data_IF_496949385931
#
_entry.id   IF_496949385931
#
_cell.length_a   1.000
_cell.length_b   1.000
_cell.length_c   1.000
_cell.angle_alpha   90.00
_cell.angle_beta   90.00
_cell.angle_gamma   90.00
#
_symmetry.space_group_name_H-M   'P 1'
#
loop_
_entity.id
_entity.type
_entity.pdbx_description
1 polymer ?
#
# COMPACT_ATOMS: atom_id res chain seq x y z
N UNK A 1 70.79 2.88 15.95
CA UNK A 1 70.54 2.89 17.14
C UNK A 1 69.42 2.08 17.69
N UNK A 2 69.76 1.21 18.45
CA UNK A 2 68.85 0.09 19.10
C UNK A 2 68.05 0.83 20.18
N UNK A 3 67.26 1.03 20.39
CA UNK A 3 66.08 0.91 21.98
C UNK A 3 64.75 -0.03 21.40
N UNK A 4 64.44 -1.09 22.00
CA UNK A 4 63.93 -2.01 22.67
C UNK A 4 62.91 -1.99 23.55
N UNK A 5 62.25 -3.27 23.23
CA UNK A 5 60.92 -3.93 23.50
C UNK A 5 60.87 -3.88 24.89
N UNK A 6 59.82 -3.72 25.36
CA UNK A 6 58.87 -4.33 26.53
C UNK A 6 57.77 -3.19 27.39
N UNK A 7 56.38 -4.05 26.85
CA UNK A 7 55.44 -4.21 28.07
C UNK A 7 54.39 -4.97 27.26
N UNK A 8 54.17 -5.97 27.70
CA UNK A 8 52.74 -6.63 27.84
C UNK A 8 52.15 -6.86 29.47
N UNK A 9 50.58 -5.89 29.46
CA UNK A 9 49.84 -5.92 30.33
C UNK A 9 48.80 -7.45 30.34
N UNK A 10 48.19 -7.43 31.38
CA UNK A 10 47.90 -9.18 31.22
C UNK A 10 46.03 -9.67 30.86
N UNK A 11 45.95 -10.55 30.29
CA UNK A 11 44.72 -11.27 29.86
C UNK A 11 44.30 -11.58 30.71
N UNK A 12 42.92 -10.59 31.12
CA UNK A 12 42.17 -10.98 31.71
C UNK A 12 41.12 -12.64 31.35
N UNK A 13 41.90 -13.77 31.94
CA UNK A 13 41.01 -15.10 32.34
C UNK A 13 39.46 -14.63 32.99
N UNK A 14 38.50 -14.97 32.25
CA UNK A 14 36.92 -15.25 33.22
C UNK A 14 36.75 -16.76 33.42
N UNK A 15 37.25 -17.14 34.19
CA UNK A 15 36.74 -18.61 34.57
C UNK A 15 35.14 -18.68 34.82
N UNK A 16 34.70 -19.71 34.29
CA UNK A 16 33.25 -20.94 34.22
C UNK A 16 33.23 -21.18 35.67
N UNK A 17 32.06 -20.66 36.24
CA UNK A 17 31.04 -21.06 37.03
C UNK A 17 29.51 -21.30 36.87
N UNK A 18 29.05 -22.54 37.40
CA UNK A 18 27.50 -22.68 37.01
C UNK A 18 27.34 -22.57 38.61
N UNK A 19 25.96 -22.75 38.40
CA UNK A 19 24.70 -22.60 38.15
C UNK A 19 23.71 -22.58 38.83
N UNK A 20 22.70 -20.85 38.68
CA UNK A 20 21.98 -20.59 38.95
C UNK A 20 20.76 -20.99 38.84
N UNK A 21 19.88 -21.38 40.22
CA UNK A 21 18.63 -21.92 40.45
C UNK A 21 17.49 -21.40 40.05
N UNK A 22 16.67 -21.84 38.87
CA UNK A 22 15.57 -21.43 38.61
C UNK A 22 14.37 -21.78 39.97
N UNK A 23 14.00 -20.71 40.56
CA UNK A 23 12.86 -20.79 41.54
C UNK A 23 11.59 -21.24 40.60
N UNK A 24 10.88 -22.10 40.77
CA UNK A 24 9.67 -21.69 40.34
C UNK A 24 8.35 -21.07 41.49
N UNK A 25 8.34 -19.97 40.83
CA UNK A 25 7.29 -19.23 41.60
C UNK A 25 5.80 -19.82 40.92
N UNK A 26 5.27 -21.08 41.49
CA UNK A 26 3.45 -21.04 41.73
C UNK A 26 2.51 -19.80 41.29
N UNK A 27 2.45 -19.44 40.80
CA UNK A 27 1.40 -18.71 40.53
C UNK A 27 0.00 -19.18 41.02
N UNK A 28 -1.07 -18.86 41.79
CA UNK A 28 -2.31 -20.02 42.03
C UNK A 28 -3.23 -19.23 41.13
N UNK A 29 -4.05 -19.73 40.73
CA UNK A 29 -4.98 -19.46 39.57
C UNK A 29 -6.17 -18.19 40.36
N UNK A 30 -6.08 -17.74 40.08
CA UNK A 30 -7.26 -16.70 40.62
C UNK A 30 -8.46 -16.28 39.43
N UNK A 31 -9.62 -16.54 40.36
CA UNK A 31 -10.83 -16.72 39.05
C UNK A 31 -11.12 -15.52 38.06
N UNK A 32 -11.56 -15.80 37.12
CA UNK A 32 -12.95 -14.79 36.10
C UNK A 32 -12.19 -12.98 35.81
N UNK A 33 -11.73 -13.07 34.75
CA UNK A 33 -11.76 -12.06 34.01
C UNK A 33 -12.62 -12.52 32.91
N UNK A 34 -13.80 -12.52 32.32
CA UNK A 34 -14.09 -12.49 31.71
C UNK A 34 -13.65 -12.48 29.84
N UNK A 35 -13.01 -13.03 29.05
CA UNK A 35 -12.94 -12.99 28.13
C UNK A 35 -13.71 -12.43 27.04
N UNK A 36 -13.78 -10.79 27.13
CA UNK A 36 -14.31 -10.04 25.83
C UNK A 36 -13.58 -9.72 25.01
N UNK A 37 -12.44 -10.75 24.03
CA UNK A 37 -12.29 -11.05 23.03
C UNK A 37 -13.02 -10.17 22.17
N UNK A 38 -12.27 -8.44 21.86
CA UNK A 38 -12.97 -7.65 21.17
C UNK A 38 -13.14 -8.10 19.77
N UNK A 39 -14.39 -8.84 19.58
CA UNK A 39 -14.87 -8.78 18.20
C UNK A 39 -13.82 -8.21 17.07
N UNK A 40 -13.12 -9.00 16.00
CA UNK A 40 -12.33 -7.91 15.06
C UNK A 40 -13.09 -6.96 14.59
N UNK A 41 -12.60 -5.64 14.96
CA UNK A 41 -13.12 -4.36 13.94
C UNK A 41 -13.14 -4.45 12.44
N UNK A 42 -14.55 -5.13 12.56
CA UNK A 42 -14.56 -5.26 11.02
C UNK A 42 -14.61 -3.70 10.46
N UNK A 43 -13.83 -4.39 8.94
CA UNK A 43 -12.87 -3.05 8.45
C UNK A 43 -14.54 -2.61 7.65
N UNK A 44 -15.72 -3.45 7.62
CA UNK A 44 -16.47 -2.20 7.23
C UNK A 44 -16.92 -1.52 8.25
N UNK A 45 -17.29 -1.78 9.58
CA UNK A 45 -17.40 -0.66 10.38
C UNK A 45 -16.29 0.38 10.83
N UNK A 46 -15.15 0.11 10.33
CA UNK A 46 -14.32 1.51 10.14
C UNK A 46 -14.58 2.16 9.20
N UNK A 47 -14.88 1.78 7.91
CA UNK A 47 -15.30 2.45 6.75
C UNK A 47 -16.48 2.82 6.87
N UNK A 48 -17.66 2.45 7.68
CA UNK A 48 -19.04 3.14 8.00
C UNK A 48 -18.44 4.03 8.36
N UNK A 49 -18.25 4.09 9.74
CA UNK A 49 -17.83 5.23 10.35
C UNK A 49 -16.72 6.76 9.44
N UNK A 50 -15.74 6.33 8.97
CA UNK A 50 -15.27 7.29 8.31
C UNK A 50 -16.70 8.09 7.60
N UNK A 51 -17.47 7.42 6.43
CA UNK A 51 -18.63 7.86 5.40
C UNK A 51 -19.43 8.45 6.25
N UNK A 52 -19.35 8.02 7.83
CA UNK A 52 -20.73 8.68 8.55
C UNK A 52 -20.48 9.94 8.45
N UNK A 53 -19.03 10.55 8.87
CA UNK A 53 -18.83 11.71 8.96
C UNK A 53 -18.45 12.42 7.58
N UNK A 54 -18.29 12.07 6.60
CA UNK A 54 -18.56 13.21 4.75
C UNK A 54 -19.56 12.81 4.70
N UNK A 55 -20.81 12.14 5.18
CA UNK A 55 -21.74 11.78 4.54
C UNK A 55 -23.06 13.11 5.14
N UNK A 56 -22.58 13.78 6.22
CA UNK A 56 -23.02 14.77 6.82
C UNK A 56 -23.31 16.48 6.05
N UNK A 57 -22.16 15.75 5.44
CA UNK A 57 -21.51 17.49 4.60
C UNK A 57 -21.69 17.60 3.06
N UNK A 58 -21.97 18.56 2.40
CA UNK A 58 -22.06 18.72 1.11
C UNK A 58 -20.81 18.40 0.69
N UNK A 59 -20.86 17.63 -0.50
CA UNK A 59 -20.06 17.01 -1.48
C UNK A 59 -19.03 17.72 -1.84
N UNK A 60 -17.41 17.91 -2.11
CA UNK A 60 -17.02 19.17 -2.27
C UNK A 60 -16.65 19.03 -3.80
N UNK A 61 -17.70 19.55 -4.56
CA UNK A 61 -17.51 20.11 -5.95
C UNK A 61 -16.26 20.00 -6.69
N UNK A 62 -15.34 20.47 -6.14
CA UNK A 62 -13.84 20.84 -6.71
C UNK A 62 -12.91 19.83 -6.81
N UNK A 63 -13.46 18.42 -6.14
CA UNK A 63 -13.13 16.87 -6.16
C UNK A 63 -12.38 16.90 -7.79
N UNK A 64 -13.66 16.96 -8.39
CA UNK A 64 -13.84 16.52 -9.85
C UNK A 64 -14.19 17.89 -10.78
N UNK A 65 -12.96 18.21 -10.48
CA UNK A 65 -12.84 19.75 -11.78
C UNK A 65 -12.91 18.96 -13.36
N UNK A 66 -12.18 17.65 -13.61
CA UNK A 66 -12.02 17.22 -14.69
C UNK A 66 -13.51 16.08 -15.34
N UNK A 67 -13.27 16.09 -16.77
CA UNK A 67 -14.08 15.96 -17.75
C UNK A 67 -14.99 14.83 -16.97
N UNK A 68 -16.18 14.10 -16.64
CA UNK A 68 -16.51 13.00 -15.82
C UNK A 68 -16.14 11.66 -16.94
N UNK A 69 -15.86 10.87 -16.62
CA UNK A 69 -15.89 9.54 -17.37
C UNK A 69 -16.93 8.57 -16.57
N UNK A 70 -17.41 7.43 -17.50
CA UNK A 70 -18.69 6.50 -17.37
C UNK A 70 -17.58 5.65 -16.47
N UNK A 71 -17.78 4.90 -15.11
CA UNK A 71 -17.16 3.89 -14.40
C UNK A 71 -18.06 2.91 -14.13
N UNK A 72 -17.23 1.72 -14.81
CA UNK A 72 -17.47 0.68 -14.08
C UNK A 72 -16.78 0.20 -13.84
N UNK A 73 -17.14 -1.28 -12.18
CA UNK A 73 -16.58 -1.86 -11.39
C UNK A 73 -16.09 -3.53 -11.09
N UNK A 74 -15.23 -3.95 -11.54
CA UNK A 74 -14.79 -5.11 -11.43
C UNK A 74 -14.47 -5.94 -9.84
N UNK A 75 -15.34 -6.65 -9.23
CA UNK A 75 -15.24 -6.85 -7.93
C UNK A 75 -16.88 -6.00 -7.17
N UNK A 76 -17.34 -7.17 -5.92
CA UNK A 76 -17.83 -6.23 -4.91
C UNK A 76 -17.48 -6.45 -3.85
N UNK A 77 -16.48 -5.95 -3.27
CA UNK A 77 -15.57 -6.24 -2.10
C UNK A 77 -15.82 -5.04 -1.15
N UNK A 78 -15.04 -5.11 -0.10
CA UNK A 78 -14.73 -3.63 0.92
C UNK A 78 -14.60 -2.37 0.25
N UNK A 79 -13.74 -2.36 -0.61
CA UNK A 79 -12.91 -1.52 -1.16
C UNK A 79 -14.47 -0.83 -2.50
N UNK A 80 -15.13 -1.89 -3.25
CA UNK A 80 -15.58 -1.41 -4.31
C UNK A 80 -16.75 -1.00 -3.84
N UNK A 81 -17.30 -1.44 -2.60
CA UNK A 81 -18.51 -0.48 -1.54
C UNK A 81 -18.18 1.14 -1.31
N UNK A 82 -16.86 0.80 -0.42
CA UNK A 82 -16.44 2.51 -0.14
C UNK A 82 -16.59 3.33 -1.36
N UNK A 83 -15.91 2.84 -2.34
CA UNK A 83 -16.08 3.66 -3.99
C UNK A 83 -17.31 4.13 -4.56
N UNK A 84 -18.77 2.79 -4.17
CA UNK A 84 -19.57 3.53 -4.61
C UNK A 84 -20.44 4.31 -4.05
N UNK A 85 -20.19 4.48 -2.22
CA UNK A 85 -20.35 4.75 -1.24
C UNK A 85 -20.10 6.44 -1.53
N UNK A 86 -18.91 6.86 -1.86
CA UNK A 86 -17.92 7.94 -2.12
C UNK A 86 -18.83 8.56 -3.88
N UNK A 87 -18.46 7.75 -4.76
CA UNK A 87 -19.71 7.90 -5.80
C UNK A 87 -21.00 8.75 -5.88
N UNK A 88 -22.33 7.83 -4.72
CA UNK A 88 -22.94 7.92 -4.71
C UNK A 88 -23.12 9.85 -4.19
N UNK A 89 -22.82 9.85 -2.65
CA UNK A 89 -22.69 11.40 -2.11
C UNK A 89 -21.80 12.30 -3.38
N UNK A 90 -21.60 11.64 -4.06
CA UNK A 90 -20.78 12.45 -5.72
C UNK A 90 -22.26 13.01 -6.46
N UNK A 91 -23.05 12.66 -6.47
CA UNK A 91 -24.43 12.14 -7.46
C UNK A 91 -23.89 11.36 -8.48
N UNK A 92 -22.90 10.88 -8.49
CA UNK A 92 -22.19 10.36 -9.76
C UNK A 92 -22.26 8.64 -9.44
N UNK A 93 -23.25 8.14 -9.53
CA UNK A 93 -23.68 6.47 -9.50
C UNK A 93 -22.61 5.45 -10.54
N UNK A 94 -22.28 4.66 -10.21
CA UNK A 94 -21.62 3.56 -11.05
C UNK A 94 -22.55 3.36 -11.90
N UNK A 95 -22.11 2.88 -13.74
CA UNK A 95 -22.35 2.98 -14.72
C UNK A 95 -22.85 1.61 -15.38
N UNK A 96 -21.73 0.85 -14.52
CA UNK A 96 -21.60 -0.59 -14.72
C UNK A 96 -20.99 -1.77 -12.91
N UNK A 97 -21.15 -3.12 -13.40
CA UNK A 97 -20.88 -3.57 -11.96
C UNK A 97 -20.33 -4.98 -12.81
N UNK A 98 -19.56 -5.83 -12.49
CA UNK A 98 -19.31 -7.16 -12.74
C UNK A 98 -18.86 -7.75 -11.70
N UNK A 99 -18.86 -9.02 -11.40
CA UNK A 99 -18.87 -9.92 -9.97
C UNK A 99 -18.35 -11.30 -10.77
N UNK A 100 -17.53 -12.03 -10.35
CA UNK A 100 -17.22 -13.65 -10.77
C UNK A 100 -18.75 -14.31 -10.09
N UNK A 101 -19.49 -14.07 -8.82
CA UNK A 101 -20.61 -14.07 -8.55
C UNK A 101 -21.45 -12.89 -9.03
N UNK A 102 -22.50 -13.54 -10.24
CA UNK A 102 -23.28 -12.82 -10.14
C UNK A 102 -24.20 -12.01 -8.99
N UNK A 103 -24.80 -12.97 -8.24
CA UNK A 103 -25.19 -12.42 -7.24
C UNK A 103 -25.35 -11.61 -6.55
N UNK A 104 -24.05 -11.29 -6.11
CA UNK A 104 -23.16 -9.91 -5.46
C UNK A 104 -23.53 -8.59 -6.31
N UNK A 105 -23.09 -9.07 -7.61
CA UNK A 105 -23.47 -7.96 -8.63
C UNK A 105 -24.67 -7.64 -8.45
N UNK A 106 -25.85 -8.38 -8.79
CA UNK A 106 -27.11 -7.57 -8.70
C UNK A 106 -27.53 -7.01 -7.09
N UNK A 107 -27.11 -7.63 -6.31
CA UNK A 107 -26.87 -7.17 -4.52
C UNK A 107 -26.12 -5.29 -4.36
N UNK A 108 -25.15 -6.06 -5.10
CA UNK A 108 -24.64 -4.25 -5.24
C UNK A 108 -25.15 -3.44 -6.03
N UNK A 109 -25.66 -3.57 -7.42
CA UNK A 109 -26.33 -3.22 -7.80
C UNK A 109 -27.88 -1.99 -7.45
N UNK A 110 -28.19 -2.98 -7.04
CA UNK A 110 -29.32 -2.60 -6.34
C UNK A 110 -29.24 -1.84 -4.94
N UNK A 111 -28.30 -1.94 -4.22
CA UNK A 111 -28.22 -1.33 -2.44
C UNK A 111 -27.25 0.27 -3.12
N UNK A 112 -26.59 1.04 -4.56
CA UNK A 112 -25.90 1.76 -5.17
C UNK A 112 -26.85 2.07 -6.06
N UNK A 113 -28.04 1.87 -6.82
CA UNK A 113 -28.37 2.53 -8.20
C UNK A 113 -27.45 2.32 -9.04
N UNK A 114 -26.85 1.30 -9.31
CA UNK A 114 -26.08 0.76 -10.53
C UNK A 114 -26.59 0.39 -11.46
N UNK A 115 -26.12 1.29 -13.01
CA UNK A 115 -27.11 1.35 -13.86
C UNK A 115 -27.90 -0.20 -14.69
N UNK A 116 -26.00 -0.84 -14.65
CA UNK A 116 -25.97 -1.99 -15.51
C UNK A 116 -25.13 -2.89 -14.81
N UNK A 117 -26.23 -4.45 -14.67
CA UNK A 117 -25.07 -5.50 -14.14
C UNK A 117 -24.77 -6.51 -15.21
N UNK A 118 -23.06 -6.76 -15.68
CA UNK A 118 -22.82 -7.59 -16.40
C UNK A 118 -22.46 -8.97 -16.23
N UNK A 119 -23.36 -9.91 -16.94
CA UNK A 119 -23.12 -11.26 -17.13
C UNK A 119 -21.89 -11.82 -16.88
N UNK A 120 -21.18 -11.45 -17.78
CA UNK A 120 -19.73 -11.69 -18.12
C UNK A 120 -18.99 -10.42 -18.25
N UNK A 121 -17.74 -10.47 -18.06
CA UNK A 121 -16.55 -9.31 -17.98
C UNK A 121 -16.53 -8.67 -19.37
N UNK A 122 -16.60 -9.91 -20.89
CA UNK A 122 -16.45 -9.61 -21.77
C UNK A 122 -17.48 -8.71 -22.66
N UNK A 123 -18.70 -8.55 -21.81
CA UNK A 123 -19.98 -7.90 -22.09
C UNK A 123 -19.50 -6.46 -21.81
N UNK A 124 -18.94 -6.45 -20.14
CA UNK A 124 -18.28 -5.01 -19.76
C UNK A 124 -17.58 -4.33 -20.50
N UNK A 125 -16.56 -4.79 -21.24
CA UNK A 125 -15.15 -4.81 -22.09
C UNK A 125 -15.74 -4.40 -23.36
N UNK A 126 -16.91 -4.71 -23.73
CA UNK A 126 -17.22 -4.69 -25.18
C UNK A 126 -17.98 -3.23 -24.82
N UNK A 127 -18.60 -2.95 -24.07
CA UNK A 127 -19.74 -1.87 -23.77
C UNK A 127 -18.76 -0.34 -24.24
N UNK A 128 -19.08 0.50 -25.17
CA UNK A 128 -18.64 1.79 -25.70
C UNK A 128 -19.33 2.56 -24.95
N UNK A 129 -20.21 2.81 -23.76
CA UNK A 129 -20.55 3.18 -22.98
C UNK A 129 -19.71 3.53 -21.81
N UNK A 130 -18.55 2.54 -21.48
CA UNK A 130 -17.89 2.60 -20.21
C UNK A 130 -16.99 3.40 -20.62
N UNK A 131 -16.26 4.20 -19.75
CA UNK A 131 -14.75 4.92 -20.13
C UNK A 131 -13.89 4.39 -19.03
N UNK A 132 -14.20 4.23 -18.24
CA UNK A 132 -13.30 3.84 -16.83
C UNK A 132 -13.40 2.14 -16.71
N UNK A 133 -12.49 1.32 -15.68
CA UNK A 133 -12.86 0.19 -15.29
C UNK A 133 -12.21 0.56 -14.04
N UNK A 134 -12.95 0.13 -12.52
CA UNK A 134 -11.87 0.04 -11.44
C UNK A 134 -12.10 -1.00 -11.36
N UNK A 135 -10.91 -1.43 -10.92
CA UNK A 135 -10.44 -3.40 -10.94
C UNK A 135 -10.52 -3.79 -9.32
N UNK A 136 -10.90 -4.12 -7.97
CA UNK A 136 -11.12 -4.17 -6.73
C UNK A 136 -11.08 -5.80 -6.59
N UNK A 137 -10.21 -6.64 -7.48
CA UNK A 137 -10.35 -8.38 -7.16
C UNK A 137 -9.06 -8.18 -6.17
N UNK A 138 -8.89 -9.88 -5.87
CA UNK A 138 -7.42 -10.24 -4.84
C UNK A 138 -6.57 -9.74 -6.14
N UNK A 139 -5.45 -9.39 -5.43
CA UNK A 139 -3.96 -8.87 -6.03
C UNK A 139 -3.45 -10.19 -6.88
N UNK A 140 -3.65 -11.32 -6.82
CA UNK A 140 -3.22 -12.03 -8.13
C UNK A 140 -3.80 -12.32 -9.26
N UNK A 141 -5.25 -11.67 -9.08
CA UNK A 141 -6.07 -11.55 -10.34
C UNK A 141 -6.00 -10.52 -11.46
N UNK A 142 -5.63 -9.25 -10.83
CA UNK A 142 -5.29 -8.13 -11.26
C UNK A 142 -4.72 -8.06 -12.60
N UNK A 143 -3.82 -8.53 -12.83
CA UNK A 143 -3.18 -8.70 -13.94
C UNK A 143 -4.21 -9.32 -15.07
N UNK A 144 -4.90 -10.89 -15.18
CA UNK A 144 -5.66 -10.90 -15.82
C UNK A 144 -7.08 -9.76 -16.70
N UNK A 145 -7.42 -9.12 -15.33
CA UNK A 145 -8.44 -7.83 -15.76
C UNK A 145 -7.96 -6.79 -16.13
N UNK A 146 -6.77 -6.32 -15.82
CA UNK A 146 -5.94 -5.42 -16.46
C UNK A 146 -5.65 -5.78 -17.97
N UNK A 147 -5.24 -6.85 -18.38
CA UNK A 147 -4.82 -7.31 -19.93
C UNK A 147 -6.29 -7.12 -20.60
N UNK A 148 -7.24 -7.55 -20.42
CA UNK A 148 -8.49 -7.64 -20.96
C UNK A 148 -9.02 -6.17 -21.39
N UNK A 149 -9.03 -5.04 -19.85
CA UNK A 149 -9.48 -3.97 -20.06
C UNK A 149 -8.65 -3.11 -20.71
N UNK A 150 -7.33 -3.15 -20.62
CA UNK A 150 -6.81 -2.56 -21.50
C UNK A 150 -6.94 -2.65 -23.11
N UNK A 151 -6.46 -4.12 -23.06
CA UNK A 151 -6.72 -4.70 -24.88
C UNK A 151 -8.21 -3.53 -25.31
N UNK A 152 -8.85 -3.73 -24.41
CA UNK A 152 -10.67 -3.07 -24.79
C UNK A 152 -10.66 -1.89 -24.73
N UNK A 153 -9.45 -0.88 -24.73
CA UNK A 153 -9.19 0.39 -24.68
C UNK A 153 -9.83 1.35 -23.69
N UNK A 154 -10.10 0.53 -22.31
CA UNK A 154 -10.41 0.85 -21.39
C UNK A 154 -9.41 1.69 -20.47
N UNK A 155 -9.38 2.99 -19.89
CA UNK A 155 -9.03 3.15 -18.65
C UNK A 155 -9.00 3.02 -17.73
N UNK A 156 -8.14 2.50 -16.88
CA UNK A 156 -8.41 1.58 -15.82
C UNK A 156 -7.59 2.23 -14.25
N UNK A 157 -8.32 1.99 -13.55
CA UNK A 157 -7.66 2.32 -11.74
C UNK A 157 -7.79 0.99 -11.06
N UNK A 158 -6.35 0.69 -11.29
CA UNK A 158 -6.49 -1.09 -10.56
C UNK A 158 -5.74 -0.44 -8.92
N UNK A 159 -6.88 -1.66 -7.97
CA UNK A 159 -6.40 -1.83 -6.13
C UNK A 159 -4.93 -2.04 -6.25
N UNK A 160 -4.43 -1.41 -5.12
CA UNK A 160 -3.05 -1.84 -4.82
C UNK A 160 -3.04 -3.37 -4.13
N UNK A 161 -2.14 -3.91 -4.01
CA UNK A 161 -1.26 -3.83 -5.07
C UNK A 161 -0.95 -3.80 -6.26
N UNK A 162 -1.03 -3.13 -7.26
CA UNK A 162 -1.39 -2.93 -8.83
C UNK A 162 -1.24 -4.65 -9.35
N UNK A 163 -0.05 -5.00 -9.29
CA UNK A 163 0.42 -6.14 -10.05
C UNK A 163 1.23 -7.24 -8.68
N UNK A 164 1.49 -8.39 -8.84
CA UNK A 164 2.14 -9.44 -8.01
C UNK A 164 3.83 -9.28 -8.52
N UNK A 165 4.07 -8.44 -9.26
CA UNK A 165 5.64 -8.32 -9.81
C UNK A 165 5.48 -6.97 -10.34
N UNK A 166 6.63 -6.23 -10.73
CA UNK A 166 7.10 -5.51 -11.72
C UNK A 166 7.09 -5.87 -12.78
N UNK A 167 7.60 -7.27 -13.60
CA UNK A 167 7.36 -7.62 -15.01
C UNK A 167 6.02 -7.52 -15.25
N UNK A 168 4.69 -8.11 -14.52
CA UNK A 168 3.19 -7.80 -14.96
C UNK A 168 3.22 -6.28 -14.91
N UNK A 169 3.44 -5.71 -14.03
CA UNK A 169 3.00 -4.18 -14.42
C UNK A 169 3.70 -3.60 -15.73
N UNK A 170 4.98 -3.70 -15.75
CA UNK A 170 5.98 -3.15 -17.03
C UNK A 170 4.86 -3.77 -18.26
N UNK A 171 4.17 -5.03 -17.99
CA UNK A 171 3.34 -5.51 -19.06
C UNK A 171 2.40 -5.12 -19.57
N UNK A 172 0.96 -4.40 -18.73
CA UNK A 172 0.16 -3.81 -18.21
C UNK A 172 0.48 -2.58 -18.60
N UNK A 173 1.64 -1.51 -18.25
CA UNK A 173 1.84 -0.60 -18.62
C UNK A 173 2.16 -0.47 -20.57
N UNK A 174 2.87 -1.47 -21.07
CA UNK A 174 2.86 -1.37 -22.11
C UNK A 174 1.62 -1.21 -22.93
N UNK A 175 0.94 -2.23 -22.55
CA UNK A 175 -0.63 -2.22 -23.13
C UNK A 175 -1.47 -1.03 -23.00
N UNK A 176 -1.24 -0.56 -21.63
CA UNK A 176 -1.68 0.74 -21.51
C UNK A 176 -1.24 1.98 -22.62
N UNK A 177 -0.34 2.02 -22.83
CA UNK A 177 0.90 2.46 -24.15
C UNK A 177 0.23 2.14 -25.68
N UNK A 178 -0.01 1.20 -25.87
CA UNK A 178 -0.73 0.25 -27.00
C UNK A 178 -1.97 0.48 -27.34
N UNK A 179 -2.67 0.65 -26.52
CA UNK A 179 -4.30 1.14 -26.37
C UNK A 179 -4.31 2.36 -26.64
N UNK A 180 -3.57 3.61 -26.15
CA UNK A 180 -3.76 4.49 -26.07
C UNK A 180 -5.12 4.90 -24.73
N UNK A 181 -4.27 4.30 -23.81
CA UNK A 181 -5.62 5.09 -22.36
C UNK A 181 -4.85 4.89 -21.25
N UNK A 182 -5.17 5.68 -20.12
CA UNK A 182 -4.60 5.53 -19.20
C UNK A 182 -5.09 4.30 -18.12
N UNK A 183 -3.37 3.77 -16.87
CA UNK A 183 -3.75 3.19 -16.66
C UNK A 183 -3.18 3.61 -14.86
N UNK A 184 -3.51 3.58 -13.68
CA UNK A 184 -3.21 4.47 -12.64
C UNK A 184 -3.42 2.60 -11.19
N UNK A 185 -2.60 3.28 -10.11
CA UNK A 185 -2.67 2.03 -8.97
C UNK A 185 -3.79 3.17 -8.21
N UNK A 186 -4.00 2.46 -7.63
CA UNK A 186 -5.12 3.22 -6.09
C UNK A 186 -4.19 3.11 -4.93
N UNK A 187 -3.60 3.06 -5.09
CA UNK A 187 -2.07 3.28 -3.53
C UNK A 187 -2.75 4.70 -3.39
N UNK A 188 -3.57 4.90 -2.47
CA UNK A 188 -4.49 6.35 -2.13
C UNK A 188 -3.52 7.45 -1.94
N UNK A 189 -1.93 6.97 -1.15
CA UNK A 189 -1.51 7.90 -0.86
C UNK A 189 -0.82 8.72 -2.25
N UNK A 190 -0.85 7.86 -2.81
CA UNK A 190 -0.13 8.86 -4.16
C UNK A 190 -1.62 10.46 -4.40
N UNK A 191 -2.62 9.85 -4.22
CA UNK A 191 -3.72 10.83 -4.73
C UNK A 191 -4.08 11.91 -3.42
N UNK A 192 -3.54 10.95 -2.02
CA UNK A 192 -4.01 12.55 -1.13
C UNK A 192 -3.55 13.91 -1.30
N UNK A 193 -4.39 14.95 -1.29
CA UNK A 193 -4.25 16.10 -1.46
C UNK A 193 -3.13 16.86 -0.54
N UNK A 194 -2.55 16.18 1.35
CA UNK A 194 -1.54 16.90 2.19
C UNK A 194 -0.45 15.96 1.24
N UNK A 195 -0.13 14.90 0.49
CA UNK A 195 1.26 14.77 0.23
C UNK A 195 1.46 15.41 -1.35
N UNK A 196 0.32 15.38 -1.87
CA UNK A 196 0.87 16.53 -3.75
C UNK A 196 0.88 17.78 -2.65
N UNK A 197 0.01 18.69 -1.52
CA UNK A 197 1.23 19.82 -1.21
C UNK A 197 2.25 19.95 -0.76
N UNK A 198 2.60 18.67 0.54
CA UNK A 198 4.00 18.43 0.83
C UNK A 198 5.41 18.37 -0.28
N UNK A 199 4.79 17.50 -1.28
CA UNK A 199 5.39 17.35 -2.79
C UNK A 199 5.80 18.50 -3.38
N UNK A 200 4.72 19.59 -3.85
CA UNK A 200 4.48 20.66 -4.31
C UNK A 200 5.69 22.20 -3.33
N UNK A 201 5.60 21.73 -2.05
CA UNK A 201 6.35 22.29 -1.08
C UNK A 201 7.88 22.08 -1.05
N UNK A 202 8.67 20.75 -1.35
CA UNK A 202 9.46 20.38 -1.42
C UNK A 202 9.89 20.88 -2.51
N UNK A 203 9.17 20.37 -4.13
CA UNK A 203 9.65 21.19 -5.16
C UNK A 203 10.24 22.72 -5.26
N UNK A 204 9.32 23.43 -4.21
CA UNK A 204 9.86 24.50 -3.87
C UNK A 204 11.32 25.06 -3.59
N UNK A 205 12.23 23.89 -3.14
CA UNK A 205 13.55 23.61 -2.59
C UNK A 205 13.11 24.65 -0.92
N UNK A 206 11.86 24.37 -0.62
CA UNK A 206 11.80 24.88 1.47
C UNK A 206 12.22 24.16 2.30
N UNK A 207 12.39 22.65 1.79
CA UNK A 207 12.85 21.91 2.90
C UNK A 207 14.52 21.41 2.83
N UNK A 208 14.95 22.45 1.68
CA UNK A 208 16.31 21.44 1.35
C UNK A 208 16.47 20.09 0.85
N UNK A 209 17.25 19.26 0.77
CA UNK A 209 17.44 17.63 0.40
C UNK A 209 16.95 16.98 1.57
N UNK A 210 16.00 16.28 0.77
CA UNK A 210 15.58 14.93 1.54
C UNK A 210 17.23 14.11 2.13
N UNK A 211 17.56 13.68 3.11
CA UNK A 211 17.88 12.71 3.76
C UNK A 211 17.61 11.17 3.76
N UNK A 212 16.99 11.14 4.69
CA UNK A 212 16.35 10.20 5.35
C UNK A 212 14.79 10.24 5.72
N UNK A 213 14.40 8.53 5.18
CA UNK A 213 12.57 8.40 5.23
C UNK A 213 12.54 7.17 6.47
N UNK A 214 12.17 7.15 7.30
CA UNK A 214 11.66 6.23 8.72
C UNK A 214 10.28 6.18 8.31
N UNK A 215 10.13 4.30 8.40
CA UNK A 215 8.70 4.34 8.09
C UNK A 215 8.35 3.03 8.76
N UNK A 216 7.13 3.21 9.61
CA UNK A 216 6.86 2.09 9.97
C UNK A 216 5.85 1.88 10.30
N UNK A 217 5.24 0.86 9.58
CA UNK A 217 3.54 -0.11 9.72
C UNK A 217 3.38 -1.68 10.14
N UNK A 218 2.69 -1.34 11.35
CA UNK A 218 2.33 -2.84 11.94
C UNK A 218 0.65 -2.83 11.80
N UNK A 219 0.28 -3.90 11.14
CA UNK A 219 -1.29 -3.76 11.17
C UNK A 219 -1.26 -5.85 11.95
N UNK A 220 -1.87 -5.86 13.25
CA UNK A 220 -1.77 -6.92 13.52
C UNK A 220 -2.94 -8.22 12.61
N UNK A 221 -2.38 -8.88 12.23
CA UNK A 221 -3.75 -10.07 11.70
C UNK A 221 -3.88 -11.33 12.52
N UNK A 222 -4.52 -11.68 12.83
CA UNK A 222 -4.79 -12.74 13.55
C UNK A 222 -4.36 -14.49 12.84
N UNK A 223 -3.40 -14.85 13.66
CA UNK A 223 -3.02 -16.18 13.32
C UNK A 223 -3.23 -17.50 13.05
N UNK A 224 -4.51 -17.33 14.16
CA UNK A 224 -5.06 -18.60 13.85
C UNK A 224 -5.55 -19.59 13.04
N UNK A 225 -5.91 -18.32 11.56
CA UNK A 225 -6.48 -18.88 10.36
C UNK A 225 -6.02 -18.44 9.38
N UNK A 226 -4.65 -19.56 8.72
CA UNK A 226 -4.01 -19.43 7.51
C UNK A 226 -4.52 -18.87 6.05
N UNK A 227 -6.06 -19.67 6.37
CA UNK A 227 -6.87 -19.51 4.99
C UNK A 227 -7.26 -17.69 5.09
N UNK A 228 -7.34 -17.30 5.63
CA UNK A 228 -7.61 -15.83 5.47
C UNK A 228 -6.81 -14.75 4.48
N UNK A 229 -6.89 -14.13 3.66
CA UNK A 229 -5.97 -13.49 2.63
C UNK A 229 -4.57 -12.94 3.25
N UNK A 230 -4.30 -12.85 4.59
CA UNK A 230 -3.11 -11.82 4.66
C UNK A 230 -2.17 -12.78 4.98
N UNK A 231 -2.61 -14.10 4.89
CA UNK A 231 -1.32 -15.35 5.13
C UNK A 231 -1.09 -16.36 4.20
N UNK A 232 -2.62 -16.42 3.52
CA UNK A 232 -2.96 -17.52 2.57
C UNK A 232 -1.96 -16.49 1.35
N UNK A 233 -0.88 -17.62 0.57
CA UNK A 233 -0.17 -17.25 -0.61
C UNK A 233 -1.29 -17.63 -2.41
N UNK A 234 -2.34 -18.40 -1.95
CA UNK A 234 -3.54 -18.03 -3.40
C UNK A 234 -4.02 -17.23 -3.48
N UNK A 235 -3.80 -16.26 -2.52
CA UNK A 235 -4.64 -14.84 -2.84
C UNK A 235 -3.45 -13.69 -2.49
N UNK A 236 -2.58 -14.32 -3.23
CA UNK A 236 -0.78 -13.11 -2.87
C UNK A 236 -1.31 -12.36 -1.30
N UNK A 237 -1.41 -12.95 -0.38
CA UNK A 237 -1.13 -12.75 1.20
C UNK A 237 0.57 -12.17 1.38
N UNK A 238 0.82 -11.48 2.67
CA UNK A 238 1.82 -11.08 2.83
C UNK A 238 2.23 -9.70 3.33
N UNK A 239 3.07 -9.24 4.31
CA UNK A 239 2.88 -8.04 4.30
C UNK A 239 3.64 -7.26 3.35
N UNK A 240 4.63 -7.31 2.58
CA UNK A 240 4.64 -7.07 1.35
C UNK A 240 3.85 -6.15 0.79
N UNK A 241 2.86 -6.72 0.30
CA UNK A 241 2.39 -6.76 -0.47
C UNK A 241 0.72 -5.72 -0.11
N UNK A 242 0.64 -6.23 1.50
CA UNK A 242 -0.97 -5.83 2.00
C UNK A 242 -0.14 -3.80 2.62
N UNK A 243 0.67 -4.34 3.21
CA UNK A 243 1.11 -2.74 3.84
C UNK A 243 2.54 -2.13 3.49
N UNK A 244 3.38 -3.02 3.30
CA UNK A 244 4.65 -2.89 2.22
C UNK A 244 4.64 -1.72 1.22
N UNK A 245 3.64 -2.02 0.49
CA UNK A 245 3.35 -1.14 -0.63
C UNK A 245 3.08 0.38 -0.16
N UNK A 246 2.14 1.35 0.84
CA UNK A 246 1.94 1.76 1.77
C UNK A 246 3.39 2.77 1.88
N UNK A 247 4.11 1.66 2.95
CA UNK A 247 5.28 2.79 3.62
C UNK A 247 6.20 2.78 2.53
N UNK A 248 6.57 2.02 1.20
CA UNK A 248 7.44 2.44 0.09
C UNK A 248 6.79 3.94 -0.36
N UNK A 249 5.88 3.60 -0.74
CA UNK A 249 5.15 4.90 -1.50
C UNK A 249 5.39 6.31 -0.87
N UNK A 250 4.80 6.19 0.35
CA UNK A 250 5.30 7.33 1.30
C UNK A 250 6.52 8.25 1.31
N UNK A 251 7.69 6.77 1.25
CA UNK A 251 9.21 7.32 1.38
C UNK A 251 9.41 7.85 0.08
N UNK A 252 9.15 7.12 -1.48
CA UNK A 252 9.49 7.33 -2.60
C UNK A 252 8.88 8.61 -3.66
N UNK A 253 7.72 8.85 -2.77
CA UNK A 253 7.38 10.46 -3.23
C UNK A 253 8.13 11.68 -2.70
N UNK A 254 8.89 11.47 -1.73
CA UNK A 254 9.99 12.24 -1.96
C UNK A 254 11.08 12.14 -1.69
N UNK A 255 11.46 10.80 -2.42
CA UNK A 255 12.81 10.32 -2.81
C UNK A 255 13.35 11.06 -4.31
N UNK A 256 14.39 11.12 -4.56
CA UNK A 256 14.74 11.58 -5.71
C UNK A 256 14.82 10.88 -6.91
N UNK A 257 15.48 9.63 -6.94
CA UNK A 257 15.15 8.78 -7.48
C UNK A 257 14.69 7.20 -6.77
N UNK A 258 14.78 6.23 -7.58
CA UNK A 258 14.02 4.64 -6.82
C UNK A 258 15.28 4.12 -6.06
N UNK A 259 15.19 3.53 -5.20
CA UNK A 259 15.93 2.56 -4.54
C UNK A 259 16.98 1.83 -5.15
N UNK A 260 18.65 1.90 -5.44
CA UNK A 260 19.15 1.35 -6.23
C UNK A 260 20.15 0.18 -5.20
N UNK A 261 20.12 0.17 -4.13
CA UNK A 261 20.69 -0.53 -2.84
C UNK A 261 19.30 -1.08 -1.69
N UNK A 262 19.39 -2.08 -1.56
CA UNK A 262 18.96 -2.87 -0.43
C UNK A 262 19.44 -3.89 0.35
N UNK A 263 19.19 -3.66 1.78
CA UNK A 263 19.24 -4.80 2.72
C UNK A 263 18.51 -4.81 3.23
N UNK A 264 18.14 -6.53 3.72
CA UNK A 264 17.12 -6.58 4.14
C UNK A 264 16.96 -7.96 4.92
N UNK A 265 15.92 -8.00 6.18
CA UNK A 265 15.52 -9.54 6.47
C UNK A 265 13.84 -9.59 6.50
N UNK A 266 13.91 -10.88 6.51
CA UNK A 266 12.38 -10.94 6.84
C UNK A 266 12.11 -12.18 7.33
N UNK A 267 11.48 -12.55 8.19
CA UNK A 267 10.37 -13.51 8.85
C UNK A 267 9.33 -14.23 8.10
N UNK A 268 8.95 -15.43 7.70
CA UNK A 268 8.40 -15.44 6.98
C UNK A 268 6.89 -16.67 7.93
N UNK A 269 5.84 -16.47 7.08
CA UNK A 269 5.06 -17.27 7.88
C UNK A 269 5.10 -19.29 7.76
N UNK A 270 4.44 -19.88 8.43
CA UNK A 270 4.25 -21.26 7.60
C UNK A 270 3.64 -21.57 6.37
N UNK A 271 3.09 -20.79 5.83
CA UNK A 271 2.15 -20.60 4.42
C UNK A 271 3.71 -20.40 3.33
N UNK A 272 4.38 -19.67 4.11
CA UNK A 272 5.87 -19.29 3.08
C UNK A 272 5.48 -18.01 2.81
N UNK A 273 4.24 -16.72 3.05
CA UNK A 273 4.23 -15.51 2.62
C UNK A 273 4.95 -14.71 3.92
N UNK A 274 5.56 -13.14 3.76
CA UNK A 274 6.57 -13.07 4.76
C UNK A 274 5.52 -12.39 5.89
N UNK A 275 5.57 -12.25 6.72
CA UNK A 275 5.20 -11.68 7.80
C UNK A 275 5.25 -10.43 8.55
N UNK A 276 7.17 -10.66 8.89
CA UNK A 276 7.54 -9.53 9.46
C UNK A 276 8.96 -9.49 8.98
N UNK A 277 9.32 -7.65 8.59
CA UNK A 277 10.53 -7.22 7.84
C UNK A 277 10.95 -5.81 8.35
N UNK A 278 12.16 -6.30 8.12
CA UNK A 278 13.24 -4.81 8.09
C UNK A 278 13.78 -4.81 7.32
N UNK A 279 14.21 -3.59 6.65
CA UNK A 279 14.89 -3.32 5.39
C UNK A 279 15.81 -1.83 5.50
N UNK A 280 16.67 -1.47 4.69
CA UNK A 280 17.22 -0.31 4.63
C UNK A 280 17.38 -0.20 2.99
N UNK A 281 17.10 1.03 2.50
CA UNK A 281 17.15 1.42 1.22
C UNK A 281 18.23 2.19 0.94
N UNK A 282 18.71 2.49 -0.26
CA UNK A 282 19.45 3.78 -0.85
C UNK A 282 19.52 4.18 -1.89
N UNK A 283 18.94 5.28 -2.61
CA UNK A 283 19.42 5.50 -3.65
C UNK A 283 20.51 5.93 -4.34
N UNK A 284 20.24 6.65 -5.91
CA UNK A 284 21.79 7.39 -6.65
C UNK A 284 21.98 8.67 -5.51
N UNK A 285 21.44 9.32 -5.48
CA UNK A 285 21.04 10.46 -4.73
C UNK A 285 22.30 10.48 -2.85
N UNK A 286 21.98 8.89 -2.61
CA UNK A 286 22.59 8.36 -1.20
C UNK A 286 21.42 8.70 -0.17
N UNK A 287 20.38 9.22 -0.83
CA UNK A 287 18.96 9.08 0.37
C UNK A 287 18.73 7.81 0.61
N UNK A 288 18.36 7.72 1.94
CA UNK A 288 17.94 6.33 3.22
C UNK A 288 16.75 5.91 3.17
N UNK A 289 16.34 4.78 3.09
CA UNK A 289 14.81 4.68 3.53
C UNK A 289 15.04 3.46 4.87
N UNK A 290 14.54 3.73 5.49
CA UNK A 290 14.11 2.39 7.05
C UNK A 290 13.01 2.26 6.81
N UNK A 291 12.57 1.21 7.02
CA UNK A 291 11.34 0.33 7.13
C UNK A 291 11.44 -0.58 7.94
N UNK A 292 9.76 -0.70 8.57
CA UNK A 292 9.60 -1.87 9.60
C UNK A 292 8.05 -2.22 9.11
N UNK A 293 7.92 -3.48 8.95
CA UNK A 293 6.83 -4.37 8.75
C UNK A 293 6.33 -5.30 9.77
N UNK A 294 5.00 -5.30 9.74
CA UNK A 294 4.49 -6.50 10.47
C UNK A 294 3.10 -6.85 10.32
N UNK A 295 2.59 -7.80 10.18
CA UNK A 295 0.71 -8.58 10.07
C UNK A 295 1.15 -9.02 11.37
N UNK A 296 2.39 -9.88 12.05
CA UNK A 296 2.03 -10.63 13.48
C UNK A 296 2.23 -9.72 14.50
N UNK A 297 2.15 -8.23 14.25
CA UNK A 297 2.41 -7.28 15.74
C UNK A 297 2.12 -5.77 15.04
N UNK A 298 1.28 -4.95 16.30
CA UNK A 298 0.61 -3.92 15.75
C UNK A 298 1.58 -2.84 16.09
N UNK A 299 2.10 -2.10 15.07
CA UNK A 299 2.39 -0.82 15.36
C UNK A 299 2.39 0.08 14.68
N UNK A 300 2.24 1.94 15.42
CA UNK A 300 1.39 3.15 14.81
C UNK A 300 2.43 3.37 13.50
N UNK A 301 1.23 3.58 12.53
CA UNK A 301 1.54 3.43 10.98
C UNK A 301 2.08 5.31 10.87
N UNK A 302 3.51 5.35 11.47
CA UNK A 302 4.16 6.25 11.42
C UNK A 302 4.71 6.55 10.13
N UNK A 303 5.38 7.78 9.40
CA UNK A 303 6.31 7.76 8.51
C UNK A 303 7.25 8.99 8.95
N UNK A 304 8.08 9.33 9.29
CA UNK A 304 8.75 10.95 9.35
C UNK A 304 10.22 10.83 7.90
N UNK A 305 10.12 12.04 7.32
CA UNK A 305 10.51 12.26 6.14
C UNK A 305 11.81 13.65 6.94
N UNK A 306 12.96 13.29 6.29
CA UNK A 306 13.76 14.00 7.77
C UNK A 306 14.33 14.57 6.17
N UNK A 307 14.70 15.95 6.19
CA UNK A 307 15.49 17.06 5.09
C UNK A 307 16.39 17.99 6.18
N UNK A 308 17.13 18.89 5.64
CA UNK A 308 18.40 19.94 5.62
C UNK A 308 17.92 20.49 6.52
N UNK A 309 16.50 21.30 6.20
CA UNK A 309 15.80 22.57 7.14
C UNK A 309 14.63 22.12 8.39
N UNK A 310 14.42 21.07 7.96
CA UNK A 310 13.09 20.42 8.64
C UNK A 310 12.87 18.70 8.60
N UNK A 311 12.06 18.28 9.44
CA UNK A 311 11.57 16.82 9.42
C UNK A 311 10.00 16.95 9.41
N UNK A 312 9.40 16.02 8.36
CA UNK A 312 8.08 15.85 8.27
C UNK A 312 7.50 15.06 9.14
N UNK A 313 6.42 14.78 9.94
CA UNK A 313 5.77 13.39 10.74
C UNK A 313 4.28 13.79 10.44
N UNK A 314 4.03 12.21 10.06
CA UNK A 314 2.35 11.60 9.35
C UNK A 314 2.37 10.29 10.29
N UNK A 315 1.28 10.68 10.81
CA UNK A 315 0.41 9.34 11.58
C UNK A 315 -0.84 8.63 10.64
N UNK A 316 -1.01 7.19 10.76
CA UNK A 316 -1.86 7.06 9.94
C UNK A 316 -1.83 7.07 8.38
N UNK A 317 -0.68 7.31 8.31
CA UNK A 317 -0.51 8.14 6.87
C UNK A 317 -0.84 7.31 5.56
N UNK A 318 -1.61 6.37 5.27
CA UNK A 318 -1.93 5.95 4.12
C UNK A 318 -3.25 6.55 4.05
N UNK A 319 -3.77 7.52 4.55
CA UNK A 319 -4.72 8.34 4.18
C UNK A 319 -5.00 9.29 4.74
N UNK A 320 -3.75 10.06 5.25
CA UNK A 320 -3.45 11.55 6.21
C UNK A 320 -3.90 12.32 5.60
N UNK A 321 -4.88 13.44 5.94
CA UNK A 321 -5.32 14.67 6.05
C UNK A 321 -4.26 15.52 6.29
N UNK A 322 -3.45 15.24 6.77
CA UNK A 322 -2.55 16.19 8.10
C UNK A 322 -1.45 15.69 8.11
N UNK A 323 -0.21 16.38 8.83
CA UNK A 323 1.31 16.24 9.18
C UNK A 323 1.86 17.64 9.79
N UNK A 324 2.66 17.13 10.57
CA UNK A 324 3.75 18.34 11.13
C UNK A 324 5.11 18.15 10.51
N UNK A 325 4.99 19.38 10.32
CA UNK A 325 6.67 20.19 9.51
C UNK A 325 7.25 20.48 11.19
N UNK A 326 8.11 19.93 11.33
CA UNK A 326 9.30 20.80 12.86
C UNK A 326 10.81 21.15 12.13
N UNK A 327 10.90 22.66 12.13
CA UNK A 327 11.62 23.09 11.87
C UNK A 327 13.59 22.98 12.53
N UNK A 328 14.15 23.03 11.98
CA UNK A 328 15.34 22.53 12.48
C UNK A 328 15.77 23.66 13.02
N UNK A 329 15.66 24.57 12.46
CA UNK A 329 16.68 26.17 12.97
C UNK A 329 16.36 26.72 14.07
N UNK A 330 14.95 26.40 14.71
CA UNK A 330 14.18 27.01 15.67
C UNK A 330 13.30 25.91 16.43
N UNK A 331 12.92 24.80 16.09
CA UNK A 331 11.94 23.87 16.74
C UNK A 331 10.51 23.85 16.59
N UNK A 332 10.24 24.93 15.66
CA UNK A 332 9.02 25.63 15.31
C UNK A 332 7.75 24.52 14.62
N UNK A 333 6.81 24.08 15.16
CA UNK A 333 6.35 22.68 14.35
C UNK A 333 4.97 23.80 13.64
N UNK A 334 4.91 23.23 13.18
CA UNK A 334 3.98 23.73 11.53
C UNK A 334 2.67 22.21 11.00
N UNK A 335 1.63 22.65 11.47
CA UNK A 335 0.78 21.43 10.98
C UNK A 335 -0.25 21.74 9.52
N UNK A 336 0.12 21.20 8.45
CA UNK A 336 -0.18 21.25 7.34
C UNK A 336 -1.32 20.15 7.32
N UNK A 337 -2.64 20.59 6.86
CA UNK A 337 -3.75 20.15 6.40
C UNK A 337 -4.45 20.15 4.86
N UNK A 338 -4.59 19.30 4.59
CA UNK A 338 -5.20 19.32 3.12
C UNK A 338 -5.28 18.30 2.52
N UNK A 339 -7.29 17.82 2.27
CA UNK A 339 -8.04 16.97 1.81
C UNK A 339 -8.81 16.57 3.50
N UNK A 340 -9.41 15.61 3.54
CA UNK A 340 -10.37 14.27 4.16
C UNK A 340 -10.11 13.26 3.77
N UNK A 341 -9.85 12.08 4.81
CA UNK A 341 -9.79 11.38 4.97
C UNK A 341 -10.92 9.62 3.92
N UNK A 342 -12.02 11.02 4.27
CA UNK A 342 -13.16 10.06 3.80
C UNK A 342 -13.62 10.22 2.58
N UNK A 343 -12.52 11.33 1.98
CA UNK A 343 -13.12 11.16 0.33
C UNK A 343 -11.91 10.91 -0.21
N UNK A 344 -10.57 10.02 0.54
CA UNK A 344 -9.43 9.52 -0.01
C UNK A 344 -10.07 8.80 -1.46
N UNK A 345 -10.85 7.71 -2.14
CA UNK A 345 -11.14 7.28 -3.52
C UNK A 345 -11.38 8.51 -4.16
N UNK A 346 -12.47 9.47 -3.36
CA UNK A 346 -12.96 10.46 -4.49
C UNK A 346 -11.07 10.91 -5.35
N UNK A 347 -10.15 11.51 -4.52
CA UNK A 347 -9.48 11.82 -5.29
C UNK A 347 -8.28 10.56 -6.06
N UNK A 348 -8.48 9.28 -6.03
CA UNK A 348 -8.19 8.00 -6.71
C UNK A 348 -9.01 8.38 -8.32
N UNK A 349 -10.14 8.28 -7.74
CA UNK A 349 -11.25 8.93 -9.29
C UNK A 349 -11.12 10.11 -9.88
N UNK A 350 -10.97 11.18 -9.19
CA UNK A 350 -10.17 12.35 -9.99
C UNK A 350 -9.20 12.62 -10.35
N UNK A 351 -8.17 12.21 -9.72
CA UNK A 351 -6.71 11.77 -10.34
C UNK A 351 -6.90 11.15 -11.93
N UNK A 352 -7.66 10.18 -12.08
CA UNK A 352 -7.67 9.56 -13.31
C UNK A 352 -8.01 10.32 -14.22
N UNK A 353 -9.35 10.80 -14.02
CA UNK A 353 -10.07 11.71 -14.74
C UNK A 353 -8.92 12.82 -15.06
N UNK A 354 -8.32 13.63 -14.43
CA UNK A 354 -7.39 14.81 -14.85
C UNK A 354 -5.92 14.25 -15.60
N UNK A 355 -5.56 13.02 -15.12
CA UNK A 355 -4.89 12.32 -16.09
C UNK A 355 -5.46 12.16 -17.78
N UNK A 356 -6.58 11.37 -17.89
CA UNK A 356 -7.37 11.23 -18.99
C UNK A 356 -7.36 12.56 -19.58
N UNK A 357 -7.83 13.62 -18.74
CA UNK A 357 -7.61 14.93 -19.69
C UNK A 357 -6.42 15.52 -19.99
N UNK A 358 -5.38 14.84 -19.97
CA UNK A 358 -4.28 15.49 -20.36
C UNK A 358 -3.30 15.95 -19.39
N UNK A 359 -3.99 15.91 -17.29
CA UNK A 359 -2.61 16.39 -16.81
C UNK A 359 -1.74 15.35 -16.48
N UNK A 360 -0.29 15.82 -17.25
CA UNK A 360 1.52 15.53 -16.81
C UNK A 360 1.69 14.89 -15.73
N UNK A 361 1.10 15.85 -14.04
CA UNK A 361 1.60 14.87 -13.05
C UNK A 361 0.68 14.32 -12.69
N UNK A 362 -0.59 14.36 -13.13
CA UNK A 362 -1.28 12.76 -12.92
C UNK A 362 -0.91 11.67 -13.35
N UNK A 363 -0.25 11.71 -14.64
CA UNK A 363 0.22 10.86 -15.48
C UNK A 363 1.77 9.82 -14.61
N UNK A 364 2.15 10.93 -14.09
CA UNK A 364 3.49 10.59 -13.45
C UNK A 364 3.07 9.42 -12.00
N UNK A 365 1.88 9.68 -11.68
CA UNK A 365 1.63 8.77 -10.58
C UNK A 365 1.74 7.43 -10.22
N UNK A 366 1.61 6.68 -11.78
CA UNK A 366 2.20 4.95 -11.83
C UNK A 366 3.72 5.02 -12.06
N UNK A 367 4.29 6.16 -12.41
CA UNK A 367 5.80 5.91 -12.42
C UNK A 367 6.13 5.94 -10.90
N UNK A 368 5.88 6.23 -10.10
CA UNK A 368 5.92 6.16 -8.69
C UNK A 368 5.32 4.74 -7.91
N UNK A 369 4.41 4.25 -8.33
CA UNK A 369 3.71 3.43 -8.56
C UNK A 369 4.87 1.65 -8.85
N UNK A 370 5.36 2.21 -10.35
CA UNK A 370 6.39 1.29 -10.62
C UNK A 370 7.70 0.89 -9.77
N UNK A 371 8.06 2.15 -9.74
CA UNK A 371 9.33 2.07 -8.42
C UNK A 371 9.28 1.50 -7.81
N UNK A 372 8.28 1.57 -6.64
CA UNK A 372 7.88 0.87 -5.56
C UNK A 372 7.73 -0.75 -5.98
N UNK A 373 6.53 -1.19 -6.92
CA UNK A 373 6.29 -2.28 -7.43
C UNK A 373 7.89 -3.31 -7.35
N UNK A 374 9.03 -2.32 -8.25
CA UNK A 374 10.28 -3.10 -8.71
C UNK A 374 10.98 -3.14 -7.53
N UNK A 375 10.73 -2.57 -6.35
CA UNK A 375 11.42 -2.34 -5.10
C UNK A 375 10.74 -3.49 -4.34
N UNK A 376 9.74 -3.90 -3.99
CA UNK A 376 8.64 -4.75 -3.61
C UNK A 376 9.14 -6.22 -4.18
N UNK A 377 8.59 -6.28 -5.20
CA UNK A 377 9.09 -6.93 -6.18
C UNK A 377 11.16 -8.00 -5.95
N UNK A 378 11.94 -7.18 -5.88
CA UNK A 378 13.11 -7.45 -5.21
C UNK A 378 13.42 -7.92 -4.08
N UNK A 379 12.46 -7.08 -2.63
CA UNK A 379 12.89 -8.00 -2.14
C UNK A 379 12.27 -9.11 -1.30
N UNK A 380 10.65 -9.37 -1.55
CA UNK A 380 10.34 -10.67 -1.96
C UNK A 380 10.69 -12.04 -2.62
N UNK A 381 11.72 -11.80 -3.54
CA UNK A 381 12.24 -12.55 -4.24
C UNK A 381 13.86 -12.76 -3.40
N UNK A 382 14.61 -11.77 -2.83
CA UNK A 382 15.59 -11.91 -2.05
C UNK A 382 14.98 -12.93 -1.05
N UNK A 383 14.17 -12.72 -0.32
CA UNK A 383 13.55 -13.80 0.82
C UNK A 383 12.52 -14.79 0.62
N UNK A 384 12.96 -15.12 -1.01
CA UNK A 384 12.55 -16.49 -1.47
C UNK A 384 10.40 -16.21 -1.11
N UNK A 385 10.50 -15.47 -1.55
CA UNK A 385 8.75 -15.49 -1.37
C UNK A 385 8.42 -15.17 -2.80
N UNK A 386 7.75 -16.39 -3.14
CA UNK A 386 6.90 -16.40 -4.87
C UNK A 386 5.43 -16.95 -4.24
N UNK A 387 4.86 -16.58 -4.93
CA UNK A 387 3.63 -16.71 -5.51
C UNK A 387 3.29 -17.71 -6.38
N UNK A 388 2.23 -18.75 -6.26
CA UNK A 388 1.67 -19.88 -7.15
C UNK A 388 2.06 -19.16 -8.71
N UNK A 389 1.56 -18.35 -8.81
CA UNK A 389 1.65 -17.80 -10.33
C UNK A 389 2.84 -17.13 -10.44
N UNK A 390 3.83 -17.50 -9.93
CA UNK A 390 5.64 -16.98 -9.99
C UNK A 390 5.90 -18.36 -9.75
N UNK A 391 5.61 -19.92 -9.76
CA UNK A 391 6.62 -20.54 -9.84
C UNK A 391 7.38 -21.25 -10.38
N UNK A 392 7.51 -20.92 -12.15
CA UNK A 392 8.10 -20.92 -12.70
C UNK A 392 10.10 -19.92 -12.63
N UNK A 393 9.37 -18.70 -12.26
CA UNK A 393 10.18 -17.82 -11.30
C UNK A 393 11.01 -18.56 -9.86
N UNK A 394 10.30 -19.25 -9.46
CA UNK A 394 10.79 -19.67 -8.20
C UNK A 394 11.77 -20.69 -8.33
N UNK A 395 11.26 -21.72 -9.57
CA UNK A 395 12.05 -22.65 -9.91
C UNK A 395 13.24 -21.99 -10.52
N UNK A 396 13.38 -21.50 -10.86
CA UNK A 396 14.10 -21.06 -11.83
C UNK A 396 15.70 -20.55 -10.95
N UNK A 397 14.90 -19.96 -9.76
CA UNK A 397 15.81 -19.25 -8.12
C UNK A 397 16.28 -20.47 -7.53
N UNK A 398 15.86 -21.66 -7.83
CA UNK A 398 16.31 -22.91 -7.08
C UNK A 398 15.32 -22.88 -5.58
N UNK A 399 14.29 -22.37 -5.53
CA UNK A 399 13.42 -22.03 -4.09
C UNK A 399 12.04 -22.44 -4.84
N UNK A 400 11.10 -23.35 -3.89
CA UNK A 400 9.27 -23.39 -3.77
C UNK A 400 8.82 -22.46 -3.68
N UNK A 401 7.67 -22.09 -4.68
CA UNK A 401 6.94 -21.18 -4.30
C UNK A 401 5.93 -21.60 -3.11
N UNK A 402 5.27 -20.62 -2.33
CA UNK A 402 4.42 -20.30 -1.35
C UNK A 402 3.47 -21.32 -1.62
N UNK A 403 2.67 -21.92 -1.00
CA UNK A 403 1.32 -22.75 -0.78
C UNK A 403 1.58 -23.85 -2.20
N UNK A 404 2.57 -24.49 -2.54
CA UNK A 404 3.21 -25.09 -3.77
C UNK A 404 2.54 -26.48 -3.02
#
# INVERSE_FOLDING_TARGET
>A
MRVSADTMGPFFTVAASAPAVIAFISVQKEEHMSDQVAAPLDAAAASDAAFARISSQPFPQDIFAAPQLRWAVIGCGVIANQMAQVMALAGRPLAGVANRTIEKARAFAERYGVERVYESYDELYADPSIDAVYITTPHNTHITYLRQALAAGKHVLCEKSITLNSAELDEARALAHEHGVVLMDATTILHMPLYQELVRRMNTGEFGQMNLAQVNFGSFKEYGDLTNRFYNPKLAGGAMLDIGVYALSIARLFMASQPKELVSLANRSTTGVDQTSGFVTRNAEGQLGVFSLSLHSKQPKRAMISFDNCYIEATDYPRADHATIVWTNDGRREEVRAGEEGYALAYEIADLEAAVAGDADKLKLLDYAADVMETMTRLRYEWGVYYPEEAELAAAAGVEAAGA
#
